data_IF_022852693641
#
_entry.id   IF_022852693641
#
_cell.length_a   1.000
_cell.length_b   1.000
_cell.length_c   1.000
_cell.angle_alpha   90.00
_cell.angle_beta   90.00
_cell.angle_gamma   90.00
#
_symmetry.space_group_name_H-M   'P 1'
#
loop_
_entity.id
_entity.type
_entity.pdbx_description
1 polymer ?
#
# COMPACT_ATOMS: atom_id res chain seq x y z
N UNK A 1 44.10 -6.42 43.31
CA UNK A 1 43.70 -7.75 42.09
C UNK A 1 43.21 -7.19 41.03
N UNK A 2 43.77 -6.64 39.96
CA UNK A 2 42.27 -6.26 38.95
C UNK A 2 41.66 -7.31 38.34
N UNK A 3 40.39 -7.30 38.26
CA UNK A 3 39.52 -8.40 37.78
C UNK A 3 40.08 -8.89 36.29
N UNK A 4 40.55 -9.79 36.48
CA UNK A 4 40.69 -10.66 34.96
C UNK A 4 40.43 -10.36 33.49
N UNK A 5 38.99 -9.80 34.04
CA UNK A 5 37.96 -9.45 32.80
C UNK A 5 37.89 -8.03 31.89
N UNK A 6 38.95 -7.33 33.07
CA UNK A 6 39.41 -6.05 32.62
C UNK A 6 40.88 -5.86 31.98
N UNK A 7 41.77 -6.64 32.63
CA UNK A 7 43.16 -6.99 31.95
C UNK A 7 42.95 -7.33 30.26
N UNK A 8 41.69 -8.70 30.07
CA UNK A 8 41.52 -8.92 29.22
C UNK A 8 40.78 -7.44 28.02
N UNK A 9 40.12 -6.88 28.84
CA UNK A 9 39.37 -6.01 27.91
C UNK A 9 40.58 -4.62 27.65
N UNK A 10 41.27 -4.10 28.16
CA UNK A 10 42.11 -3.47 28.10
C UNK A 10 43.02 -4.22 26.37
N UNK A 11 43.46 -5.16 26.91
CA UNK A 11 44.40 -6.11 25.47
C UNK A 11 43.60 -6.02 24.22
N UNK A 12 42.20 -6.22 24.19
CA UNK A 12 41.57 -6.25 23.19
C UNK A 12 41.48 -4.61 22.54
N UNK A 13 41.12 -3.43 23.48
CA UNK A 13 40.99 -2.38 23.17
C UNK A 13 42.53 -1.45 22.60
N UNK A 14 43.37 -1.93 23.23
CA UNK A 14 45.03 -1.78 22.65
C UNK A 14 44.95 -2.55 21.65
N UNK A 15 44.30 -3.68 21.09
CA UNK A 15 44.52 -4.06 19.46
C UNK A 15 44.08 -3.48 18.77
N UNK A 16 42.71 -2.85 19.37
CA UNK A 16 41.86 -1.92 18.53
C UNK A 16 42.62 -1.12 17.55
N UNK A 17 43.21 -0.14 18.84
CA UNK A 17 43.71 1.20 19.02
C UNK A 17 45.10 0.90 17.99
N UNK A 18 45.67 0.25 18.01
CA UNK A 18 46.90 -0.42 17.17
C UNK A 18 46.66 -0.30 15.71
N UNK A 19 45.73 -1.29 15.47
CA UNK A 19 45.30 -0.92 14.10
C UNK A 19 44.04 0.06 13.64
N UNK A 20 43.87 0.36 14.50
CA UNK A 20 42.66 1.35 13.88
C UNK A 20 43.22 2.21 12.94
N UNK A 21 44.62 2.49 12.24
CA UNK A 21 44.84 3.28 11.04
C UNK A 21 44.63 2.37 9.55
N UNK A 22 45.35 1.13 9.95
CA UNK A 22 45.03 -0.09 9.14
C UNK A 22 43.09 -0.36 8.66
N UNK A 23 42.60 -0.50 9.57
CA UNK A 23 41.16 -0.26 9.74
C UNK A 23 40.64 0.50 8.88
N UNK A 24 40.93 1.92 9.59
CA UNK A 24 40.49 2.91 8.78
C UNK A 24 40.66 3.07 6.67
N UNK A 25 41.96 2.82 6.73
CA UNK A 25 42.11 2.73 4.95
C UNK A 25 41.34 1.59 4.78
N UNK A 26 41.34 0.25 4.92
CA UNK A 26 40.46 -0.98 4.57
C UNK A 26 39.03 -0.72 4.61
N UNK A 27 38.71 0.13 5.48
CA UNK A 27 37.36 0.58 5.24
C UNK A 27 37.20 1.61 4.17
N UNK A 28 38.17 2.28 4.18
CA UNK A 28 37.81 3.56 2.85
C UNK A 28 37.83 2.72 1.50
N UNK A 29 39.33 1.91 1.14
CA UNK A 29 38.85 0.89 0.41
C UNK A 29 37.57 -0.34 -0.14
N UNK A 30 37.17 -0.48 0.87
CA UNK A 30 36.02 -1.42 0.79
C UNK A 30 34.88 -0.29 0.71
N UNK A 31 34.68 1.00 1.00
CA UNK A 31 33.98 1.77 0.54
C UNK A 31 33.99 2.24 -1.02
N UNK A 32 34.97 2.15 -1.32
CA UNK A 32 35.14 2.22 -2.70
C UNK A 32 35.07 1.85 -3.36
N UNK A 33 35.13 0.60 -3.25
CA UNK A 33 35.36 -0.99 -4.50
C UNK A 33 33.83 -1.21 -4.08
N UNK A 34 32.95 -0.87 -2.86
CA UNK A 34 31.38 -1.47 -3.13
C UNK A 34 30.77 -0.17 -4.09
N UNK A 35 30.81 1.05 -4.03
CA UNK A 35 30.92 2.14 -4.85
C UNK A 35 30.66 1.49 -6.37
N UNK A 36 31.97 1.16 -6.82
CA UNK A 36 32.32 0.71 -8.18
C UNK A 36 31.56 -0.66 -8.21
N UNK A 37 31.55 -1.57 -7.81
CA UNK A 37 30.35 -2.88 -8.04
C UNK A 37 29.06 -2.04 -7.95
N UNK A 38 28.23 -1.72 -7.02
CA UNK A 38 27.05 -1.25 -7.32
C UNK A 38 26.94 0.29 -8.45
N UNK A 39 28.13 0.68 -9.01
CA UNK A 39 27.74 1.39 -10.26
C UNK A 39 27.80 0.77 -11.51
N UNK A 40 28.21 -0.74 -11.50
CA UNK A 40 28.30 -1.57 -12.75
C UNK A 40 26.82 -2.16 -12.74
N UNK A 41 25.91 -1.77 -11.70
CA UNK A 41 24.36 -2.52 -11.25
C UNK A 41 23.22 -1.61 -11.85
N UNK A 42 22.41 -1.89 -12.55
CA UNK A 42 21.13 -0.81 -12.22
C UNK A 42 20.02 -0.75 -11.30
N UNK A 43 20.77 -0.58 -10.29
CA UNK A 43 19.92 -0.48 -8.80
C UNK A 43 20.21 0.69 -7.94
N UNK A 44 19.12 1.32 -7.70
CA UNK A 44 18.95 2.42 -6.84
C UNK A 44 19.49 2.43 -5.52
N UNK A 45 20.79 3.26 -5.45
CA UNK A 45 21.17 3.24 -4.28
C UNK A 45 21.21 5.16 -4.14
N UNK A 46 21.29 5.48 -2.56
CA UNK A 46 21.68 6.96 -2.00
C UNK A 46 23.04 6.97 -1.78
N UNK A 47 23.89 6.19 -0.80
CA UNK A 47 24.88 6.21 -0.38
C UNK A 47 25.48 5.00 0.05
N UNK A 48 26.39 4.78 0.23
CA UNK A 48 27.10 4.24 1.26
C UNK A 48 28.01 4.44 2.25
N UNK A 49 28.40 3.80 3.28
CA UNK A 49 29.22 4.05 4.40
C UNK A 49 29.55 3.25 4.72
N UNK A 50 30.99 3.31 5.19
CA UNK A 50 31.62 2.70 5.95
C UNK A 50 32.32 3.39 7.33
N UNK A 51 32.04 2.36 8.36
CA UNK A 51 32.07 2.55 9.80
C UNK A 51 33.26 1.76 9.95
N UNK A 52 34.48 2.20 11.12
CA UNK A 52 35.21 1.22 12.02
C UNK A 52 34.43 1.48 13.27
N UNK A 53 34.34 0.24 13.89
CA UNK A 53 33.62 0.17 15.71
C UNK A 53 34.71 0.85 16.39
N UNK A 54 33.91 1.92 17.24
CA UNK A 54 34.90 2.27 18.36
C UNK A 54 35.09 1.77 19.67
N UNK A 55 36.38 2.22 20.29
CA UNK A 55 36.81 1.46 21.46
C UNK A 55 35.45 1.21 22.32
N UNK A 56 34.64 2.89 22.56
CA UNK A 56 33.48 2.69 23.63
C UNK A 56 32.39 1.18 22.88
N UNK A 57 32.11 1.28 21.90
CA UNK A 57 31.34 0.54 21.21
C UNK A 57 31.29 -1.25 21.45
N UNK A 58 33.19 -1.29 21.52
CA UNK A 58 33.39 -2.48 21.42
C UNK A 58 33.89 -3.17 22.89
N UNK A 59 34.21 -2.17 23.94
CA UNK A 59 33.82 -2.23 25.27
C UNK A 59 33.06 -2.56 25.97
N UNK A 60 31.69 -2.04 25.97
CA UNK A 60 30.30 -2.33 25.98
C UNK A 60 29.80 -3.70 25.27
N UNK A 61 30.03 -3.69 24.14
CA UNK A 61 29.68 -5.15 23.42
C UNK A 61 30.53 -6.80 24.28
N UNK A 62 31.83 -6.41 24.01
CA UNK A 62 32.57 -7.14 24.86
C UNK A 62 31.79 -7.86 26.48
N UNK A 63 31.55 -7.24 27.18
CA UNK A 63 30.91 -7.10 28.31
C UNK A 63 29.58 -7.63 28.12
N UNK A 64 29.14 -6.85 27.02
CA UNK A 64 27.26 -7.20 27.52
C UNK A 64 27.31 -8.97 26.58
N UNK A 65 27.99 -9.66 25.80
CA UNK A 65 28.31 -10.98 25.28
C UNK A 65 29.12 -11.27 26.01
N UNK A 66 29.89 -11.28 27.15
CA UNK A 66 30.52 -12.21 28.02
C UNK A 66 31.90 -12.40 26.76
N UNK A 67 32.10 -12.34 26.09
CA UNK A 67 32.96 -12.73 24.85
C UNK A 67 34.62 -13.07 25.40
N UNK A 68 34.88 -12.88 26.64
CA UNK A 68 36.28 -13.39 27.36
C UNK A 68 36.27 -14.90 27.85
N UNK A 69 34.24 -15.20 27.87
CA UNK A 69 33.99 -16.46 27.79
C UNK A 69 34.28 -17.68 26.51
N UNK A 70 34.16 -17.40 25.40
CA UNK A 70 34.16 -18.03 24.01
C UNK A 70 35.47 -17.73 23.57
N UNK A 71 36.07 -16.27 23.59
CA UNK A 71 37.63 -16.54 23.12
C UNK A 71 38.58 -15.77 24.48
N UNK A 72 39.52 -17.05 24.39
CA UNK A 72 40.39 -16.97 25.21
C UNK A 72 41.79 -16.18 25.24
N UNK A 73 42.08 -15.63 23.75
CA UNK A 73 43.07 -14.32 23.28
C UNK A 73 41.77 -13.66 23.12
N UNK A 74 42.32 -12.82 23.46
CA UNK A 74 42.05 -11.19 23.55
C UNK A 74 42.59 -10.53 22.40
N UNK A 75 44.10 -10.89 22.09
CA UNK A 75 44.27 -10.06 20.74
C UNK A 75 43.42 -10.58 19.34
N UNK A 76 42.90 -12.32 19.38
CA UNK A 76 42.51 -12.21 18.10
C UNK A 76 40.82 -11.80 18.33
N UNK A 77 40.69 -11.25 18.93
CA UNK A 77 39.27 -11.23 19.26
C UNK A 77 38.53 -10.26 18.08
N UNK A 78 39.58 -8.73 17.72
CA UNK A 78 38.97 -7.70 17.07
C UNK A 78 38.41 -8.54 15.69
N UNK A 79 39.70 -9.67 15.40
CA UNK A 79 39.07 -10.35 13.94
C UNK A 79 38.49 -11.43 13.65
N UNK A 80 37.59 -11.71 15.03
CA UNK A 80 36.64 -12.63 14.98
C UNK A 80 35.01 -11.80 15.23
N UNK A 81 35.29 -10.72 15.24
CA UNK A 81 34.13 -10.10 15.42
C UNK A 81 33.44 -9.26 14.19
N UNK A 82 32.25 -10.16 13.34
CA UNK A 82 31.66 -10.15 11.97
C UNK A 82 31.48 -8.30 12.01
N UNK A 83 31.10 -7.14 13.17
CA UNK A 83 31.32 -5.73 12.74
C UNK A 83 32.16 -5.20 13.40
N UNK A 84 33.48 -5.70 13.05
CA UNK A 84 34.61 -4.56 12.95
C UNK A 84 34.56 -3.87 12.15
N UNK A 85 34.34 -3.35 10.88
CA UNK A 85 33.83 -2.71 9.85
C UNK A 85 32.59 -3.07 9.80
N UNK A 86 32.01 -2.17 9.50
CA UNK A 86 30.40 -1.94 9.15
C UNK A 86 29.79 -1.37 7.91
N UNK A 87 29.84 -1.73 6.94
CA UNK A 87 29.66 -1.45 5.65
C UNK A 87 27.65 -1.16 5.51
N UNK A 88 27.44 -0.10 5.29
CA UNK A 88 26.05 0.29 5.10
C UNK A 88 25.12 0.83 3.35
N UNK A 89 24.86 0.47 2.83
CA UNK A 89 24.28 0.61 1.99
C UNK A 89 22.67 1.17 1.86
N UNK A 90 22.60 2.28 1.75
CA UNK A 90 21.52 3.21 2.17
C UNK A 90 20.75 3.64 0.55
N UNK A 91 19.34 2.80 0.75
CA UNK A 91 18.74 2.71 -1.10
C UNK A 91 17.33 3.64 -0.40
N UNK A 92 16.53 4.21 -1.50
CA UNK A 92 15.60 4.93 -1.29
C UNK A 92 14.28 4.27 -0.48
N UNK A 93 13.84 3.29 -1.32
CA UNK A 93 12.39 1.81 -0.74
C UNK A 93 13.02 0.78 -0.18
N UNK A 94 12.07 0.09 0.33
CA UNK A 94 12.43 -1.38 1.11
C UNK A 94 12.84 -2.40 -0.24
N UNK A 95 11.68 -2.19 -1.52
CA UNK A 95 11.94 -2.82 -2.86
C UNK A 95 13.53 -2.59 -3.31
N UNK A 96 14.15 -1.71 -2.82
CA UNK A 96 15.51 -1.37 -3.57
C UNK A 96 16.44 -2.31 -2.85
N UNK A 97 16.18 -2.73 -1.42
CA UNK A 97 17.02 -3.79 -0.46
C UNK A 97 17.12 -4.76 -1.20
N UNK A 98 16.02 -5.66 -1.70
CA UNK A 98 15.96 -6.73 -2.06
C UNK A 98 16.38 -6.82 -3.78
N UNK A 99 16.26 -5.64 -4.20
CA UNK A 99 17.23 -5.78 -5.74
C UNK A 99 18.75 -5.71 -5.46
N UNK A 100 18.81 -4.59 -4.16
CA UNK A 100 20.63 -4.98 -4.36
C UNK A 100 20.91 -5.99 -3.84
N UNK A 101 20.16 -6.78 -3.13
CA UNK A 101 21.04 -8.20 -2.32
C UNK A 101 20.57 -9.01 -3.48
N UNK A 102 19.85 -9.17 -4.14
CA UNK A 102 19.83 -10.17 -5.66
C UNK A 102 21.05 -9.99 -6.32
N UNK A 103 21.37 -8.46 -6.60
CA UNK A 103 22.15 -8.25 -7.41
C UNK A 103 24.04 -8.29 -7.37
N UNK A 104 23.60 -8.26 -5.41
CA UNK A 104 25.53 -8.58 -4.56
C UNK A 104 25.40 -10.26 -4.65
N UNK A 105 24.36 -11.21 -4.81
CA UNK A 105 23.94 -12.41 -4.64
C UNK A 105 24.46 -13.05 -5.91
N UNK A 106 24.75 -12.20 -7.80
CA UNK A 106 25.13 -12.58 -8.58
C UNK A 106 25.96 -11.99 -8.75
N UNK A 107 26.44 -11.59 -8.52
CA UNK A 107 27.94 -10.66 -9.28
C UNK A 107 28.82 -11.65 -8.27
N UNK A 108 28.74 -12.17 -6.26
CA UNK A 108 29.43 -12.93 -5.90
C UNK A 108 28.91 -14.11 -5.94
N UNK A 109 29.46 -14.89 -7.07
CA UNK A 109 28.62 -16.40 -7.95
C UNK A 109 29.67 -17.54 -7.97
N UNK A 110 30.99 -16.94 -7.08
CA UNK A 110 32.15 -18.00 -6.90
C UNK A 110 32.37 -18.65 -5.31
N UNK A 111 31.76 -19.53 -5.52
CA UNK A 111 32.53 -20.43 -3.59
C UNK A 111 33.64 -20.53 -3.40
N UNK A 112 33.84 -19.83 -2.65
CA UNK A 112 35.43 -20.19 -1.18
C UNK A 112 34.77 -21.02 -0.27
N UNK A 113 35.72 -20.94 0.70
CA UNK A 113 35.51 -21.71 2.11
C UNK A 113 34.77 -21.42 3.11
N UNK A 114 33.81 -22.34 3.65
CA UNK A 114 32.97 -22.04 4.80
C UNK A 114 31.77 -20.75 4.31
N UNK A 115 31.37 -21.33 3.26
CA UNK A 115 30.00 -21.23 2.67
C UNK A 115 29.96 -19.33 2.32
N UNK A 116 31.77 -18.51 2.05
CA UNK A 116 31.73 -17.58 1.39
C UNK A 116 31.86 -17.69 -0.15
N UNK A 117 31.70 -16.01 -0.69
CA UNK A 117 31.39 -16.65 -2.32
C UNK A 117 32.22 -15.25 -1.97
N UNK A 118 32.90 -15.41 -3.63
CA UNK A 118 33.97 -14.20 -4.13
C UNK A 118 33.41 -13.63 -5.52
N UNK A 119 33.97 -13.05 -6.41
CA UNK A 119 34.20 -12.68 -7.45
C UNK A 119 35.83 -13.04 -8.36
N UNK A 120 35.48 -13.25 -9.49
CA UNK A 120 37.49 -13.33 -9.89
C UNK A 120 38.00 -12.46 -10.13
N UNK A 121 36.74 -11.18 -10.35
CA UNK A 121 37.89 -9.77 -10.48
C UNK A 121 37.93 -8.72 -9.38
N UNK A 122 37.44 -9.58 -8.42
CA UNK A 122 37.41 -8.81 -6.85
C UNK A 122 38.03 -10.23 -5.82
N UNK A 123 38.90 -10.58 -6.01
CA UNK A 123 39.40 -11.75 -4.89
C UNK A 123 39.76 -11.12 -3.52
N UNK A 124 39.63 -10.07 -3.35
CA UNK A 124 39.93 -9.51 -2.07
C UNK A 124 38.65 -9.28 -0.76
N UNK A 125 37.75 -9.60 -1.72
CA UNK A 125 36.50 -9.52 -0.74
C UNK A 125 35.41 -10.91 -0.83
N UNK A 126 34.87 -11.50 -0.04
CA UNK A 126 34.18 -12.13 0.00
C UNK A 126 32.78 -12.74 0.75
N UNK A 127 31.62 -12.92 0.66
CA UNK A 127 29.98 -12.18 1.17
C UNK A 127 29.62 -13.65 1.38
N UNK A 128 29.07 -14.11 2.99
CA UNK A 128 28.17 -15.39 3.45
C UNK A 128 27.12 -15.10 2.65
N UNK A 129 26.89 -16.16 1.48
CA UNK A 129 25.23 -15.72 0.85
C UNK A 129 24.57 -17.16 0.71
N UNK A 130 25.21 -18.01 1.61
CA UNK A 130 24.58 -19.22 1.84
C UNK A 130 23.13 -19.30 2.69
N UNK A 131 22.92 -18.12 3.78
CA UNK A 131 21.79 -18.11 4.76
C UNK A 131 20.90 -17.24 3.99
N UNK A 132 19.86 -17.52 4.87
CA UNK A 132 18.04 -16.89 4.22
C UNK A 132 18.15 -15.52 4.36
N UNK A 133 17.66 -14.61 3.74
CA UNK A 133 17.64 -13.77 3.88
C UNK A 133 16.38 -13.06 3.34
N UNK A 134 16.19 -11.93 3.95
CA UNK A 134 16.14 -11.11 4.78
C UNK A 134 16.23 -11.89 6.44
N UNK A 135 17.22 -11.59 7.26
CA UNK A 135 17.58 -12.26 8.73
C UNK A 135 16.26 -11.83 9.68
N UNK A 136 15.59 -12.41 10.49
CA UNK A 136 14.77 -12.15 11.62
C UNK A 136 15.70 -11.54 12.89
N UNK A 137 15.34 -10.11 13.19
CA UNK A 137 15.99 -9.44 14.22
C UNK A 137 15.06 -10.26 15.41
N UNK A 138 15.67 -9.84 16.82
CA UNK A 138 15.25 -10.41 18.24
C UNK A 138 13.63 -9.57 18.45
N UNK A 139 14.00 -8.48 17.60
CA UNK A 139 12.40 -7.81 17.75
C UNK A 139 11.00 -8.19 16.68
N UNK A 140 11.75 -9.57 16.22
CA UNK A 140 10.48 -10.18 14.97
C UNK A 140 10.74 -9.60 13.26
N UNK A 141 11.55 -8.20 13.76
CA UNK A 141 11.56 -7.59 12.19
C UNK A 141 13.06 -7.91 11.23
N UNK A 142 12.75 -7.66 9.77
CA UNK A 142 13.94 -8.49 9.13
C UNK A 142 14.72 -7.36 8.46
N UNK A 143 16.10 -7.62 8.56
CA UNK A 143 16.90 -7.21 7.94
C UNK A 143 17.74 -7.90 6.53
N UNK A 144 18.31 -7.18 5.86
CA UNK A 144 19.85 -7.52 4.94
C UNK A 144 20.87 -7.50 5.94
N UNK A 145 21.51 -8.27 6.02
CA UNK A 145 22.54 -8.14 6.67
C UNK A 145 22.94 -9.62 6.66
N UNK A 146 24.40 -9.37 5.85
CA UNK A 146 25.90 -9.97 5.34
C UNK A 146 27.23 -10.36 5.84
N UNK A 147 27.58 -10.98 6.47
CA UNK A 147 29.08 -11.27 6.98
C UNK A 147 29.94 -11.26 5.52
N UNK A 148 30.74 -10.54 5.56
CA UNK A 148 31.77 -10.35 4.89
C UNK A 148 33.55 -10.74 5.65
N UNK A 149 34.14 -11.11 4.32
CA UNK A 149 35.60 -10.74 4.83
C UNK A 149 36.71 -10.04 3.77
N UNK A 150 37.44 -9.32 4.31
CA UNK A 150 38.32 -8.66 3.41
C UNK A 150 39.80 -8.89 3.89
N UNK A 151 40.36 -8.93 2.37
CA UNK A 151 42.15 -9.33 2.88
C UNK A 151 42.94 -7.87 2.19
N UNK A 152 43.17 -7.37 3.24
CA UNK A 152 43.79 -6.15 3.02
C UNK A 152 45.50 -6.48 3.49
N UNK A 153 46.15 -6.05 2.91
CA UNK A 153 47.86 -6.11 3.93
C UNK A 153 48.41 -7.36 4.50
N UNK A 154 48.07 -8.41 4.22
CA UNK A 154 47.77 -9.64 3.99
C UNK A 154 47.06 -9.96 5.89
N UNK A 155 46.23 -9.18 5.93
CA UNK A 155 44.87 -9.68 7.26
C UNK A 155 43.79 -9.81 6.51
N UNK A 156 43.00 -11.18 7.05
CA UNK A 156 41.72 -11.31 6.85
C UNK A 156 40.82 -10.63 8.07
N UNK A 157 40.16 -9.38 7.56
CA UNK A 157 39.23 -8.59 8.27
C UNK A 157 37.93 -8.45 7.98
N UNK A 158 37.20 -8.91 9.01
CA UNK A 158 35.29 -9.36 9.05
C UNK A 158 34.92 -7.80 9.12
N UNK A 159 33.90 -7.67 8.01
CA UNK A 159 32.92 -6.93 8.05
C UNK A 159 31.57 -7.57 8.24
N UNK A 160 30.79 -6.67 8.41
CA UNK A 160 28.89 -6.79 8.16
C UNK A 160 28.48 -5.32 7.44
N UNK A 161 28.02 -6.07 6.14
CA UNK A 161 27.21 -5.57 5.22
C UNK A 161 25.65 -5.52 5.79
N UNK A 162 25.13 -4.17 5.81
CA UNK A 162 23.39 -4.28 5.78
C UNK A 162 23.28 -3.11 4.57
N UNK A 163 21.97 -3.70 4.26
CA UNK A 163 21.45 -2.38 3.03
C UNK A 163 20.08 -2.64 3.73
N UNK A 164 19.99 -1.04 3.50
CA UNK A 164 18.65 -0.46 4.28
C UNK A 164 18.01 0.56 3.62
N UNK A 165 16.92 0.80 3.31
CA UNK A 165 16.08 1.90 2.84
C UNK A 165 15.72 2.70 4.42
N UNK A 166 16.10 4.44 3.23
CA UNK A 166 15.74 5.35 4.67
C UNK A 166 14.40 5.48 5.55
N UNK A 167 13.36 4.75 5.78
CA UNK A 167 12.58 4.41 6.11
C UNK A 167 12.84 3.36 7.76
N UNK A 168 13.72 2.16 6.85
CA UNK A 168 14.74 0.79 8.04
C UNK A 168 15.71 1.73 8.24
N UNK A 169 16.36 3.02 8.25
CA UNK A 169 17.60 3.85 8.54
C UNK A 169 16.97 4.58 9.61
N UNK A 170 16.11 5.26 9.67
CA UNK A 170 15.25 6.02 10.58
C UNK A 170 14.76 4.97 11.44
N UNK A 171 14.22 3.95 11.58
CA UNK A 171 13.60 3.07 12.34
C UNK A 171 14.64 2.39 13.33
N UNK A 172 15.80 2.09 12.45
CA UNK A 172 17.34 1.92 13.59
C UNK A 172 17.79 2.47 14.58
N UNK A 173 17.44 3.64 13.51
CA UNK A 173 18.30 4.61 14.60
C UNK A 173 17.56 5.08 16.01
N UNK A 174 16.14 5.21 15.75
CA UNK A 174 14.96 5.47 16.71
C UNK A 174 15.43 4.17 17.81
N UNK A 175 15.21 2.96 17.19
CA UNK A 175 15.54 1.74 17.90
C UNK A 175 16.76 1.54 18.69
N UNK A 176 17.57 1.93 18.04
CA UNK A 176 18.53 1.81 18.48
C UNK A 176 18.47 2.96 20.33
N UNK A 177 18.44 4.31 20.03
CA UNK A 177 18.23 5.33 21.29
C UNK A 177 17.33 4.64 21.59
N UNK A 178 16.10 4.25 21.76
CA UNK A 178 15.19 3.83 22.99
C UNK A 178 15.90 2.75 23.37
N UNK A 179 16.49 1.29 23.21
CA UNK A 179 16.78 0.25 23.76
C UNK A 179 17.93 0.14 24.21
N UNK A 180 18.83 0.59 23.75
CA UNK A 180 19.73 0.64 24.27
C UNK A 180 20.21 1.90 25.20
N UNK A 181 19.97 2.76 24.98
CA UNK A 181 20.73 3.93 25.87
C UNK A 181 20.29 4.22 27.03
N UNK A 182 18.71 3.39 27.34
CA UNK A 182 17.76 3.18 28.34
C UNK A 182 18.21 1.56 28.85
N UNK A 183 19.48 1.25 29.52
CA UNK A 183 19.28 -0.46 29.61
C UNK A 183 18.51 -0.70 30.68
N UNK A 184 17.80 0.54 32.00
CA UNK A 184 17.57 -0.14 32.91
C UNK A 184 15.92 -0.35 33.39
N UNK A 185 15.21 -0.01 31.68
CA UNK A 185 13.54 0.02 32.11
C UNK A 185 12.70 -0.32 31.00
N UNK A 186 12.85 -0.70 29.93
CA UNK A 186 12.35 -0.77 28.80
C UNK A 186 11.97 -2.59 28.11
N UNK A 187 12.39 -3.52 29.01
CA UNK A 187 12.49 -4.63 28.25
C UNK A 187 11.36 -4.90 28.84
N UNK A 188 10.24 -5.47 29.56
CA UNK A 188 9.11 -5.45 30.16
C UNK A 188 8.13 -4.81 29.48
N UNK A 189 7.81 -3.27 29.12
CA UNK A 189 6.63 -2.74 28.45
C UNK A 189 6.08 -3.07 27.36
N UNK A 190 5.00 -3.94 27.17
CA UNK A 190 4.51 -4.93 26.18
C UNK A 190 3.48 -3.67 24.81
N UNK A 191 3.20 -2.09 25.99
CA UNK A 191 2.83 -1.14 25.31
C UNK A 191 3.81 -0.75 24.53
N UNK A 192 5.16 -0.39 24.82
CA UNK A 192 5.59 0.10 24.04
C UNK A 192 6.18 -0.69 23.43
N UNK A 193 5.99 -1.99 22.90
CA UNK A 193 6.67 -3.01 21.59
C UNK A 193 5.72 -2.42 20.78
N UNK A 194 3.79 -2.59 21.23
CA UNK A 194 3.17 -2.53 20.38
C UNK A 194 3.16 -0.83 19.93
N UNK A 195 3.30 0.39 20.35
CA UNK A 195 3.53 0.77 20.02
C UNK A 195 4.81 1.17 18.72
N UNK A 196 5.29 0.59 19.36
CA UNK A 196 7.14 0.60 18.26
C UNK A 196 6.46 -0.30 16.96
N UNK A 197 5.88 -1.47 17.06
CA UNK A 197 5.10 -2.18 16.49
C UNK A 197 4.48 -1.40 15.27
N UNK A 198 3.29 -0.69 16.04
CA UNK A 198 2.80 0.43 15.40
C UNK A 198 3.38 1.44 14.22
N UNK A 199 4.46 1.83 14.85
CA UNK A 199 4.89 2.96 13.75
C UNK A 199 5.64 2.48 12.64
N UNK A 200 6.12 1.12 13.11
CA UNK A 200 7.10 0.06 12.47
C UNK A 200 6.10 0.13 10.50
N UNK A 201 4.84 0.10 11.11
CA UNK A 201 4.26 -0.72 9.83
C UNK A 201 3.88 0.68 9.01
N UNK A 202 2.97 1.84 9.81
CA UNK A 202 2.99 2.91 9.28
C UNK A 202 4.09 3.60 8.52
N UNK A 203 5.10 2.96 8.61
CA UNK A 203 6.57 3.77 8.11
C UNK A 203 6.77 2.82 6.99
N UNK A 204 6.30 1.37 7.09
CA UNK A 204 6.44 0.58 6.08
C UNK A 204 5.36 0.80 4.84
N UNK A 205 4.00 1.35 5.28
CA UNK A 205 3.07 1.67 4.29
C UNK A 205 3.43 2.99 3.78
N UNK A 206 3.70 4.02 4.25
CA UNK A 206 4.40 5.34 3.74
C UNK A 206 5.30 5.13 2.67
N UNK A 207 6.16 4.15 3.10
CA UNK A 207 7.26 3.60 2.04
C UNK A 207 6.91 2.81 0.84
N UNK A 208 5.64 2.09 1.04
CA UNK A 208 5.14 1.27 -0.19
C UNK A 208 4.19 2.67 -1.29
N UNK A 209 3.34 3.60 0.01
CA UNK A 209 2.70 4.68 -1.09
C UNK A 209 3.39 5.64 -1.84
N UNK A 210 4.59 5.87 -0.99
CA UNK A 210 5.46 6.56 -1.67
C UNK A 210 5.81 6.33 -3.12
N UNK A 211 6.26 4.42 -2.96
CA UNK A 211 7.22 3.92 -3.96
C UNK A 211 6.11 3.54 -4.92
N UNK A 212 5.01 3.54 -4.67
CA UNK A 212 3.56 2.95 -5.96
C UNK A 212 3.42 4.71 -6.56
N UNK A 213 3.65 5.57 -5.83
CA UNK A 213 3.05 7.10 -6.83
C UNK A 213 4.74 7.42 -7.72
N UNK A 214 5.76 7.27 -7.27
CA UNK A 214 6.91 7.12 -7.98
C UNK A 214 7.18 6.03 -9.11
N UNK A 215 6.80 4.79 -8.89
CA UNK A 215 6.56 3.64 -10.33
C UNK A 215 5.90 4.09 -11.30
N UNK A 216 4.77 4.44 -10.73
CA UNK A 216 3.45 5.61 -11.99
C UNK A 216 3.86 6.63 -12.69
N UNK A 217 4.53 7.47 -12.21
CA UNK A 217 5.37 8.82 -12.51
C UNK A 217 5.90 8.21 -13.42
N UNK A 218 7.23 7.70 -13.32
CA UNK A 218 8.39 7.07 -14.07
C UNK A 218 7.96 6.07 -15.41
N UNK A 219 6.62 5.31 -14.90
CA UNK A 219 6.33 4.46 -16.20
C UNK A 219 5.46 5.24 -17.31
N UNK A 220 5.13 6.50 -17.01
CA UNK A 220 4.39 7.71 -18.13
C UNK A 220 5.06 8.83 -18.24
N UNK A 221 6.08 8.95 -18.29
CA UNK A 221 7.24 9.91 -19.05
C UNK A 221 7.61 9.60 -20.29
N UNK A 222 7.21 8.35 -20.77
CA UNK A 222 6.97 7.77 -22.22
C UNK A 222 5.60 7.94 -23.13
N UNK A 223 4.72 8.71 -22.32
CA UNK A 223 3.43 8.33 -23.31
C UNK A 223 2.43 9.64 -22.51
N UNK A 224 2.24 10.61 -23.65
CA UNK A 224 1.15 11.58 -23.52
C UNK A 224 0.82 12.86 -22.46
N UNK A 225 0.54 13.79 -22.63
CA UNK A 225 0.38 14.94 -22.17
C UNK A 225 -1.28 14.91 -22.12
N UNK A 226 -1.96 14.77 -21.03
CA UNK A 226 -3.07 14.33 -20.27
C UNK A 226 -3.35 13.08 -20.64
N UNK A 227 -4.29 12.25 -19.39
CA UNK A 227 -5.44 13.36 -18.31
C UNK A 227 -4.82 12.94 -16.90
N UNK A 228 -4.90 13.73 -16.02
CA UNK A 228 -4.91 13.75 -14.53
C UNK A 228 -5.80 13.11 -13.97
N UNK A 229 -6.94 12.88 -14.39
CA UNK A 229 -8.17 12.39 -13.98
C UNK A 229 -8.25 10.69 -13.26
N UNK A 230 -8.07 10.04 -14.43
CA UNK A 230 -8.15 8.96 -14.37
C UNK A 230 -6.97 8.03 -13.76
N UNK A 231 -5.91 8.82 -13.79
CA UNK A 231 -4.71 8.29 -13.14
C UNK A 231 -4.26 8.44 -11.53
N UNK A 232 -5.21 9.17 -11.16
CA UNK A 232 -5.36 9.71 -9.44
C UNK A 232 -5.95 8.74 -9.19
N UNK A 233 -7.49 8.49 -9.40
CA UNK A 233 -8.47 7.66 -9.65
C UNK A 233 -7.99 5.73 -9.18
N UNK A 234 -6.89 5.56 -10.20
CA UNK A 234 -6.31 4.31 -10.26
C UNK A 234 -5.21 4.03 -9.13
N UNK A 235 -4.44 5.26 -8.65
CA UNK A 235 -3.45 5.18 -7.41
C UNK A 235 -4.50 5.29 -6.11
N UNK A 236 -5.39 6.13 -5.84
CA UNK A 236 -6.47 6.29 -4.89
C UNK A 236 -6.93 4.67 -4.60
N UNK A 237 -7.70 4.36 -5.79
CA UNK A 237 -8.34 3.07 -5.95
C UNK A 237 -7.18 1.75 -5.35
N UNK A 238 -5.93 2.01 -5.89
CA UNK A 238 -5.21 0.83 -5.25
C UNK A 238 -4.37 0.88 -3.69
N UNK A 239 -3.97 2.02 -3.53
CA UNK A 239 -4.02 2.64 -2.22
C UNK A 239 -4.97 2.14 -1.04
N UNK A 240 -6.59 2.13 -1.21
CA UNK A 240 -7.55 1.76 -0.20
C UNK A 240 -7.63 0.02 -1.01
N UNK A 241 -7.47 -0.28 -1.66
CA UNK A 241 -7.17 -2.07 -1.86
C UNK A 241 -6.07 -2.82 -0.93
N UNK A 242 -5.35 -2.08 -1.06
CA UNK A 242 -3.74 -2.67 -0.59
C UNK A 242 -3.89 -2.38 1.22
N UNK A 243 -4.43 -1.55 1.57
CA UNK A 243 -4.84 -1.17 3.18
C UNK A 243 -5.95 -1.99 3.33
N UNK A 244 -7.22 -1.76 2.71
CA UNK A 244 -7.61 -3.21 3.10
C UNK A 244 -7.51 -4.36 3.26
N UNK A 245 -7.29 -4.74 1.95
CA UNK A 245 -6.27 -6.25 1.73
C UNK A 245 -5.59 -6.63 2.79
N UNK A 246 -4.65 -5.95 3.32
CA UNK A 246 -3.44 -6.10 4.81
C UNK A 246 -4.39 -6.40 5.68
N UNK A 247 -5.42 -5.80 6.34
CA UNK A 247 -6.28 -5.16 7.33
C UNK A 247 -7.27 -6.86 7.77
N UNK A 248 -7.82 -7.17 6.30
CA UNK A 248 -8.66 -8.43 5.90
C UNK A 248 -7.93 -9.58 6.14
N UNK A 249 -6.01 -9.47 5.77
CA UNK A 249 -5.84 -10.65 5.90
C UNK A 249 -4.78 -10.72 7.60
N UNK A 250 -4.56 -9.84 7.98
CA UNK A 250 -4.98 -10.35 9.40
C UNK A 250 -5.71 -9.87 10.53
N UNK A 251 -7.25 -10.16 10.04
CA UNK A 251 -8.27 -10.37 11.14
C UNK A 251 -9.04 -11.35 11.10
N UNK A 252 -8.97 -12.12 9.48
CA UNK A 252 -9.77 -12.99 9.10
C UNK A 252 -9.21 -14.05 7.85
N UNK A 253 -7.47 -13.80 7.91
CA UNK A 253 -7.13 -14.17 6.95
C UNK A 253 -7.12 -14.69 5.53
N UNK A 254 -8.17 -14.19 5.14
CA UNK A 254 -9.04 -14.28 4.10
C UNK A 254 -8.13 -13.40 2.52
N UNK A 255 -8.03 -13.45 1.61
CA UNK A 255 -7.73 -12.55 0.25
C UNK A 255 -9.09 -12.85 -0.44
N UNK A 256 -9.27 -11.26 -0.89
CA UNK A 256 -10.67 -11.06 -1.82
C UNK A 256 -10.23 -10.49 -2.80
N UNK A 257 -10.64 -10.30 -4.32
CA UNK A 257 -10.72 -9.36 -5.41
C UNK A 257 -11.96 -8.67 -4.66
N UNK A 258 -11.47 -7.26 -4.68
CA UNK A 258 -12.80 -6.32 -4.44
C UNK A 258 -12.43 -5.03 -5.21
N UNK A 259 -11.27 -5.08 -6.62
CA UNK A 259 -10.82 -3.73 -6.71
C UNK A 259 -11.77 -3.19 -7.60
N UNK A 260 -12.59 -3.62 -8.21
CA UNK A 260 -13.89 -2.82 -8.51
C UNK A 260 -14.83 -2.20 -7.50
N UNK A 261 -14.95 -2.62 -6.56
CA UNK A 261 -15.92 -2.02 -5.09
C UNK A 261 -14.92 -0.69 -5.01
N UNK A 262 -13.36 -0.67 -5.28
CA UNK A 262 -12.88 0.65 -4.58
C UNK A 262 -12.96 1.61 -5.77
N UNK A 263 -12.74 1.15 -7.21
CA UNK A 263 -12.81 1.96 -8.69
C UNK A 263 -14.22 2.92 -8.60
N UNK A 264 -15.50 2.10 -8.13
CA UNK A 264 -16.55 2.91 -7.94
C UNK A 264 -16.73 3.80 -6.93
N UNK A 265 -16.02 3.37 -5.58
CA UNK A 265 -16.33 4.08 -4.11
C UNK A 265 -15.71 5.16 -4.62
N UNK A 266 -13.98 5.20 -5.28
CA UNK A 266 -13.43 6.29 -6.03
C UNK A 266 -14.17 7.69 -6.63
N UNK A 267 -15.00 6.54 -7.64
CA UNK A 267 -15.77 7.52 -8.63
C UNK A 267 -16.57 8.18 -7.70
N UNK A 268 -17.51 7.62 -6.96
CA UNK A 268 -18.44 8.87 -6.08
C UNK A 268 -17.79 9.60 -5.45
N UNK A 269 -16.68 9.44 -4.93
CA UNK A 269 -16.28 10.25 -4.09
C UNK A 269 -15.48 11.29 -5.02
N UNK A 270 -15.43 11.35 -6.02
CA UNK A 270 -14.99 12.17 -7.27
C UNK A 270 -16.31 13.18 -7.59
N UNK A 271 -17.65 12.03 -7.89
CA UNK A 271 -18.56 13.21 -8.21
C UNK A 271 -19.27 13.44 -7.36
N UNK A 272 -19.15 13.17 -6.40
CA UNK A 272 -19.83 14.11 -4.69
C UNK A 272 -19.04 15.41 -4.77
N UNK A 273 -17.94 15.73 -5.15
CA UNK A 273 -16.80 16.96 -4.69
C UNK A 273 -16.97 17.79 -5.91
N UNK A 274 -18.15 17.51 -6.84
CA UNK A 274 -18.32 18.15 -8.73
C UNK A 274 -17.31 19.00 -9.40
N UNK A 275 -15.97 17.94 -9.23
CA UNK A 275 -14.41 18.70 -9.31
C UNK A 275 -14.56 19.34 -11.06
N UNK A 276 -14.00 20.23 -11.06
CA UNK A 276 -14.23 21.35 -12.04
C UNK A 276 -13.07 21.37 -12.25
N UNK A 277 -11.84 21.38 -11.06
CA UNK A 277 -10.33 22.62 -11.61
C UNK A 277 -9.63 21.47 -11.23
N UNK A 278 -8.14 21.26 -11.32
CA UNK A 278 -7.02 20.36 -10.88
C UNK A 278 -6.88 20.80 -9.29
N UNK A 279 -7.30 21.60 -8.96
CA UNK A 279 -7.30 22.38 -7.41
C UNK A 279 -7.72 21.28 -6.19
N UNK A 280 -9.05 20.48 -7.06
CA UNK A 280 -10.25 19.59 -6.24
C UNK A 280 -9.89 18.74 -6.49
N UNK A 281 -9.09 18.30 -7.50
CA UNK A 281 -8.46 16.70 -7.68
C UNK A 281 -8.18 16.78 -5.88
N UNK A 282 -6.37 17.24 -5.94
CA UNK A 282 -5.21 17.41 -5.09
C UNK A 282 -6.07 17.49 -3.51
N UNK A 283 -7.55 18.24 -3.83
CA UNK A 283 -7.57 18.24 -2.32
C UNK A 283 -8.77 16.67 -1.96
N UNK A 284 -9.41 16.10 -2.68
CA UNK A 284 -9.76 15.02 -2.74
C UNK A 284 -9.10 13.83 -2.52
N UNK A 285 -7.81 13.73 -2.97
CA UNK A 285 -6.39 13.02 -2.85
C UNK A 285 -5.92 13.06 -1.27
N UNK A 286 -5.49 14.47 -1.09
CA UNK A 286 -5.14 14.37 0.24
C UNK A 286 -6.01 13.88 1.86
N UNK A 287 -7.29 14.64 1.06
CA UNK A 287 -8.49 14.02 2.01
C UNK A 287 -8.41 11.97 1.93
N UNK A 288 -8.51 11.67 0.74
CA UNK A 288 -8.19 10.00 0.72
C UNK A 288 -6.62 9.68 1.33
N UNK A 289 -6.07 9.99 1.67
CA UNK A 289 -4.81 9.85 2.01
C UNK A 289 -4.73 9.98 3.50
N UNK A 290 -5.41 11.54 3.88
CA UNK A 290 -5.11 11.64 5.33
C UNK A 290 -6.17 11.06 5.69
N UNK A 291 -7.71 10.19 5.52
CA UNK A 291 -8.66 9.29 6.10
C UNK A 291 -8.13 7.53 5.78
N UNK A 292 -7.00 7.47 4.72
CA UNK A 292 -6.63 5.89 4.60
C UNK A 292 -5.54 6.15 6.13
N UNK A 293 -5.16 7.32 6.13
CA UNK A 293 -4.16 7.03 7.62
C UNK A 293 -4.55 7.09 8.72
N UNK A 294 -5.88 7.97 8.97
CA UNK A 294 -6.64 7.66 10.58
C UNK A 294 -7.06 6.24 10.33
N UNK A 295 -7.33 5.81 9.44
CA UNK A 295 -8.06 4.42 9.28
C UNK A 295 -6.74 3.47 9.68
N UNK A 296 -5.80 3.86 9.16
CA UNK A 296 -4.30 2.83 9.83
C UNK A 296 -4.36 2.30 10.66
N UNK A 297 -4.86 3.27 12.02
CA UNK A 297 -4.52 3.12 13.54
C UNK A 297 -6.00 2.21 13.79
N UNK A 298 -6.65 2.03 13.32
CA UNK A 298 -7.96 1.55 13.58
C UNK A 298 -8.03 0.75 13.32
N UNK A 299 -8.64 -0.66 14.22
CA UNK A 299 -9.15 -2.03 13.86
C UNK A 299 -10.12 -2.16 13.43
N UNK A 300 -10.26 -2.11 11.82
CA UNK A 300 -11.51 -2.45 11.91
C UNK A 300 -12.01 -4.11 11.84
N UNK A 301 -13.29 -4.20 12.47
CA UNK A 301 -14.09 -5.77 12.26
C UNK A 301 -14.59 -6.16 11.50
N UNK A 302 -14.52 -6.78 10.27
CA UNK A 302 -14.74 -6.96 9.35
C UNK A 302 -15.77 -8.22 9.31
N UNK A 303 -16.16 -8.63 10.71
CA UNK A 303 -17.07 -9.63 10.75
C UNK A 303 -18.18 -9.01 11.63
N UNK A 304 -18.05 -7.91 11.91
CA UNK A 304 -19.41 -7.08 12.46
C UNK A 304 -20.55 -6.06 11.15
N UNK A 305 -22.38 -6.48 11.67
CA UNK A 305 -22.85 -5.74 11.15
C UNK A 305 -22.62 -3.84 11.22
N UNK A 306 -22.81 -3.59 9.96
CA UNK A 306 -23.06 -2.09 9.72
C UNK A 306 -24.48 -1.70 10.13
N UNK A 307 -24.75 -0.77 10.92
CA UNK A 307 -25.60 0.01 11.20
C UNK A 307 -25.87 1.33 11.45
N UNK A 308 -27.13 1.74 10.93
CA UNK A 308 -27.63 2.83 10.66
C UNK A 308 -28.31 3.95 12.12
N UNK A 309 -27.88 4.95 11.98
CA UNK A 309 -27.89 6.13 13.01
C UNK A 309 -29.54 6.22 13.14
N UNK A 310 -30.20 6.16 12.32
CA UNK A 310 -31.65 6.48 12.02
C UNK A 310 -32.02 5.68 11.02
N UNK A 311 -33.40 5.68 10.32
CA UNK A 311 -33.92 5.46 9.27
C UNK A 311 -33.63 5.94 7.86
N UNK A 312 -33.82 4.97 6.97
CA UNK A 312 -33.18 6.07 5.45
C UNK A 312 -34.65 6.46 4.82
N UNK A 313 -34.42 7.63 4.29
CA UNK A 313 -35.38 8.44 4.22
C UNK A 313 -35.44 8.94 2.78
N UNK A 314 -36.56 8.21 1.97
CA UNK A 314 -36.63 8.07 0.50
C UNK A 314 -37.33 9.03 0.10
N UNK A 315 -36.53 10.18 -0.77
CA UNK A 315 -37.50 11.28 -1.26
C UNK A 315 -38.03 10.86 -2.72
N UNK A 316 -37.51 9.69 -3.32
CA UNK A 316 -38.32 9.32 -4.52
C UNK A 316 -38.49 7.47 -4.91
N UNK A 317 -39.14 7.01 -5.59
CA UNK A 317 -39.18 5.80 -6.16
C UNK A 317 -38.39 4.83 -5.98
N UNK A 318 -36.79 5.29 -7.19
CA UNK A 318 -35.94 4.77 -7.35
C UNK A 318 -35.22 4.60 -6.08
N UNK A 319 -34.83 5.42 -5.07
CA UNK A 319 -33.94 5.22 -4.42
C UNK A 319 -34.75 4.59 -3.29
N UNK A 320 -36.12 4.47 -3.32
CA UNK A 320 -36.74 3.38 -2.45
C UNK A 320 -36.50 2.17 -2.55
N UNK A 321 -36.66 1.53 -3.82
CA UNK A 321 -36.21 0.10 -4.43
C UNK A 321 -34.91 0.53 -4.10
N UNK A 322 -34.14 0.82 -4.39
CA UNK A 322 -32.29 -0.06 -4.62
C UNK A 322 -32.76 0.09 -3.15
N UNK A 323 -32.49 0.98 -2.57
CA UNK A 323 -32.20 1.44 -0.59
C UNK A 323 -32.85 0.27 -0.03
N UNK A 324 -34.19 -0.43 -0.07
CA UNK A 324 -34.76 -1.43 0.62
C UNK A 324 -33.68 -2.45 0.16
N UNK A 325 -33.76 -2.60 -0.65
CA UNK A 325 -32.94 -4.26 -1.32
C UNK A 325 -31.62 -3.59 -0.82
N UNK A 326 -30.65 -3.02 -0.71
CA UNK A 326 -29.57 -2.63 -0.16
C UNK A 326 -29.66 -3.25 1.27
N UNK A 327 -30.75 -2.33 1.75
CA UNK A 327 -30.77 -2.46 3.52
C UNK A 327 -31.14 -4.38 3.81
N UNK A 328 -31.13 -4.66 3.29
CA UNK A 328 -30.99 -6.50 3.46
C UNK A 328 -30.00 -6.86 2.83
N UNK A 329 -29.42 -6.72 1.98
CA UNK A 329 -28.01 -7.21 1.37
C UNK A 329 -26.76 -7.15 2.28
N UNK A 330 -26.53 -5.79 2.66
CA UNK A 330 -25.38 -5.15 3.36
C UNK A 330 -24.77 -5.83 4.40
N UNK A 331 -25.72 -6.60 5.32
CA UNK A 331 -25.41 -7.40 6.37
C UNK A 331 -25.79 -9.08 6.56
N UNK A 332 -26.35 -9.37 4.86
CA UNK A 332 -26.01 -11.03 4.60
C UNK A 332 -25.83 -11.17 3.73
N UNK A 333 -24.81 -10.77 3.15
CA UNK A 333 -23.34 -10.66 2.23
C UNK A 333 -22.62 -10.16 2.19
N UNK A 334 -21.13 -10.87 2.29
CA UNK A 334 -19.87 -10.29 2.45
C UNK A 334 -19.27 -9.21 1.52
N UNK A 335 -19.46 -9.27 0.12
CA UNK A 335 -19.52 -8.41 -1.09
C UNK A 335 -19.80 -6.89 -0.61
N UNK A 336 -21.18 -7.16 -0.23
CA UNK A 336 -22.06 -5.45 -0.15
C UNK A 336 -21.15 -5.36 1.22
N UNK A 337 -21.38 -6.08 2.16
CA UNK A 337 -20.93 -5.45 3.55
C UNK A 337 -19.31 -4.92 3.25
N UNK A 338 -18.38 -5.15 2.38
CA UNK A 338 -17.19 -4.99 2.32
C UNK A 338 -17.24 -3.24 1.53
N UNK A 339 -18.35 -3.69 0.48
CA UNK A 339 -18.41 -2.57 -0.35
C UNK A 339 -18.93 -1.40 0.75
N UNK A 340 -19.93 -1.26 1.72
CA UNK A 340 -20.18 -0.41 2.35
C UNK A 340 -19.18 0.11 3.52
N UNK A 341 -18.62 -0.95 3.91
CA UNK A 341 -17.46 -0.70 5.11
C UNK A 341 -16.61 0.10 4.21
N UNK A 342 -15.95 -0.11 3.07
CA UNK A 342 -15.08 0.53 2.51
C UNK A 342 -16.00 2.22 2.13
N UNK A 343 -16.89 2.04 2.15
CA UNK A 343 -17.60 3.82 1.48
C UNK A 343 -17.33 4.53 3.38
N UNK A 344 -18.33 4.20 4.09
CA UNK A 344 -18.49 4.15 5.24
C UNK A 344 -17.11 4.97 6.25
N UNK A 345 -15.79 4.12 6.06
CA UNK A 345 -14.91 4.05 6.53
C UNK A 345 -13.99 5.38 5.65
N UNK A 346 -14.38 5.84 4.52
CA UNK A 346 -14.08 6.42 3.49
C UNK A 346 -14.41 8.21 3.48
N UNK A 347 -15.72 7.97 3.93
CA UNK A 347 -16.69 9.35 3.55
C UNK A 347 -16.42 10.02 4.99
N UNK A 348 -16.55 11.17 5.36
CA UNK A 348 -16.76 12.03 6.69
C UNK A 348 -18.07 11.79 7.32
N UNK A 349 -19.40 11.37 6.58
CA UNK A 349 -20.49 11.64 7.04
C UNK A 349 -21.19 10.23 8.32
N UNK A 350 -21.91 10.23 8.71
CA UNK A 350 -22.47 9.03 9.35
C UNK A 350 -22.82 8.35 8.45
N UNK A 351 -23.12 6.55 8.99
CA UNK A 351 -23.21 5.81 7.74
C UNK A 351 -24.57 6.03 6.89
N UNK A 352 -25.63 6.29 7.54
CA UNK A 352 -26.72 6.62 7.04
C UNK A 352 -26.96 7.62 5.89
N UNK A 353 -25.95 8.90 5.92
CA UNK A 353 -25.54 10.03 5.31
C UNK A 353 -25.03 9.60 4.01
N UNK A 354 -23.75 8.82 4.03
CA UNK A 354 -23.18 8.29 3.10
C UNK A 354 -23.99 7.14 2.33
N UNK A 355 -24.91 6.57 2.78
CA UNK A 355 -25.70 5.39 2.09
C UNK A 355 -26.82 6.44 1.25
N UNK A 356 -27.29 7.13 1.63
CA UNK A 356 -28.47 8.39 1.03
C UNK A 356 -27.63 9.06 -0.26
N UNK A 357 -26.21 9.34 -0.01
CA UNK A 357 -25.27 10.47 -1.14
C UNK A 357 -25.23 9.03 -2.22
N UNK A 358 -25.22 8.29 -1.95
CA UNK A 358 -24.68 7.43 -2.51
C UNK A 358 -25.61 6.21 -3.50
N UNK A 359 -27.06 6.41 -3.04
CA UNK A 359 -28.81 6.22 -4.04
C UNK A 359 -28.79 7.04 -4.74
N UNK A 360 -27.97 8.71 -4.48
CA UNK A 360 -28.54 9.87 -5.16
C UNK A 360 -27.27 9.73 -6.64
N UNK A 361 -26.29 9.25 -6.04
CA UNK A 361 -24.89 8.83 -7.07
C UNK A 361 -25.57 7.98 -8.29
N UNK A 362 -25.92 6.67 -7.41
CA UNK A 362 -26.44 5.67 -8.63
C UNK A 362 -27.81 6.47 -9.09
N UNK A 363 -28.49 6.88 -8.48
CA UNK A 363 -29.44 7.69 -9.31
C UNK A 363 -29.28 8.52 -10.30
N UNK A 364 -28.52 9.18 -10.31
CA UNK A 364 -27.85 10.29 -11.26
C UNK A 364 -27.24 9.56 -12.30
N UNK A 365 -26.40 8.42 -12.20
CA UNK A 365 -25.68 7.71 -12.93
C UNK A 365 -26.25 6.76 -14.05
N UNK A 366 -27.32 6.31 -13.50
CA UNK A 366 -28.06 5.37 -13.98
C UNK A 366 -29.11 6.03 -15.35
N UNK A 367 -29.35 7.07 -14.97
CA UNK A 367 -30.59 7.94 -15.53
C UNK A 367 -29.97 9.21 -16.13
N UNK A 368 -28.92 9.82 -16.00
CA UNK A 368 -28.39 10.94 -16.57
C UNK A 368 -27.13 10.64 -17.40
N UNK A 369 -27.07 10.91 -18.63
CA UNK A 369 -25.67 11.14 -19.30
C UNK A 369 -25.90 12.51 -20.51
N UNK A 370 -25.02 12.92 -20.93
CA UNK A 370 -24.53 13.99 -22.08
C UNK A 370 -25.67 13.44 -22.81
N UNK A 371 -25.77 12.08 -23.79
CA UNK A 371 -26.54 11.70 -24.22
C UNK A 371 -28.16 11.45 -23.95
N UNK A 372 -28.45 11.34 -22.99
CA UNK A 372 -29.61 10.72 -22.22
C UNK A 372 -30.59 12.11 -22.01
N UNK A 373 -29.66 13.13 -21.51
CA UNK A 373 -29.92 14.69 -21.44
C UNK A 373 -30.57 15.16 -22.89
N UNK A 374 -29.45 14.61 -23.90
CA UNK A 374 -29.90 15.51 -25.07
C UNK A 374 -31.36 15.14 -25.52
N UNK A 375 -31.90 13.47 -25.55
CA UNK A 375 -33.01 13.02 -25.39
C UNK A 375 -34.16 13.11 -24.77
N UNK A 376 -33.95 13.84 -23.46
CA UNK A 376 -34.59 14.21 -22.21
C UNK A 376 -35.44 15.26 -23.03
N UNK A 377 -34.42 16.45 -23.12
CA UNK A 377 -34.30 17.67 -23.95
C UNK A 377 -35.54 17.89 -24.67
N UNK A 378 -35.45 17.16 -26.21
CA UNK A 378 -36.57 16.58 -26.96
C UNK A 378 -37.89 16.16 -26.21
N UNK A 379 -37.92 15.00 -25.57
CA UNK A 379 -39.28 14.60 -24.81
C UNK A 379 -39.58 15.71 -24.21
N UNK A 380 -39.02 16.44 -22.96
CA UNK A 380 -39.63 17.52 -22.80
C UNK A 380 -40.16 18.91 -23.17
N UNK A 381 -39.65 19.33 -24.77
CA UNK A 381 -40.04 20.01 -25.22
C UNK A 381 -41.18 19.27 -26.00
N UNK A 382 -41.77 17.88 -26.28
CA UNK A 382 -42.83 17.84 -26.82
C UNK A 382 -44.17 17.22 -25.74
N UNK A 383 -43.48 16.79 -24.30
CA UNK A 383 -44.57 16.42 -23.53
C UNK A 383 -44.94 17.68 -22.50
N UNK A 384 -43.99 18.50 -22.33
CA UNK A 384 -44.35 19.34 -21.19
C UNK A 384 -44.30 18.61 -19.42
N UNK A 385 -44.96 18.85 -19.09
CA UNK A 385 -45.23 18.23 -17.40
C UNK A 385 -45.69 16.93 -17.20
N UNK A 386 -46.36 16.22 -18.54
CA UNK A 386 -46.21 14.64 -19.09
C UNK A 386 -44.86 13.87 -18.86
N UNK A 387 -44.07 14.58 -19.41
CA UNK A 387 -42.49 14.34 -19.33
C UNK A 387 -42.33 13.47 -18.07
N UNK A 388 -42.29 13.88 -17.26
CA UNK A 388 -42.07 13.47 -15.72
C UNK A 388 -42.54 12.28 -15.27
N UNK A 389 -44.06 11.85 -15.40
CA UNK A 389 -44.66 10.79 -15.77
C UNK A 389 -43.39 9.32 -16.56
N UNK A 390 -43.18 9.85 -17.86
CA UNK A 390 -42.45 8.84 -19.15
C UNK A 390 -41.35 9.01 -17.57
N UNK A 391 -41.09 9.89 -17.68
CA UNK A 391 -39.11 9.98 -17.36
C UNK A 391 -39.18 9.08 -15.65
N UNK A 392 -40.08 9.36 -14.76
CA UNK A 392 -40.61 8.42 -13.36
C UNK A 392 -40.69 6.89 -13.81
N UNK A 393 -41.36 6.43 -14.79
CA UNK A 393 -41.78 5.32 -15.35
C UNK A 393 -40.19 4.46 -15.69
N UNK A 394 -39.54 5.02 -16.48
CA UNK A 394 -38.28 4.66 -17.10
C UNK A 394 -37.35 4.33 -15.60
N UNK A 395 -37.15 5.42 -14.76
CA UNK A 395 -36.60 5.22 -13.57
C UNK A 395 -36.66 4.08 -13.06
N UNK A 396 -38.46 3.98 -12.23
CA UNK A 396 -38.85 2.89 -11.41
C UNK A 396 -38.25 1.60 -12.32
N UNK A 397 -38.82 1.40 -13.95
CA UNK A 397 -37.89 -0.11 -14.28
C UNK A 397 -36.90 -0.53 -14.39
N UNK A 398 -36.10 0.64 -14.49
CA UNK A 398 -34.27 0.42 -13.96
C UNK A 398 -34.05 0.06 -12.85
N UNK A 399 -34.64 0.80 -11.44
CA UNK A 399 -34.68 0.37 -10.67
C UNK A 399 -35.01 -1.24 -9.96
N UNK A 400 -36.31 -1.35 -10.55
CA UNK A 400 -36.95 -2.71 -10.25
C UNK A 400 -35.86 -4.03 -11.09
N UNK A 401 -35.49 -3.59 -12.12
CA UNK A 401 -34.79 -4.68 -12.94
C UNK A 401 -33.61 -5.02 -12.34
N UNK A 402 -32.98 -3.86 -11.33
CA UNK A 402 -31.35 -4.17 -10.76
C UNK A 402 -31.57 -4.94 -9.97
N UNK A 403 -32.23 -4.57 -8.97
CA UNK A 403 -32.83 -5.34 -7.79
C UNK A 403 -32.93 -7.01 -7.92
N UNK A 404 -33.54 -6.94 -9.24
CA UNK A 404 -34.12 -8.41 -9.90
C UNK A 404 -32.63 -9.12 -9.78
N UNK A 405 -31.60 -8.51 -10.46
CA UNK A 405 -29.95 -9.04 -11.12
C UNK A 405 -29.22 -9.68 -9.27
N UNK A 406 -29.62 -9.02 -8.51
CA UNK A 406 -29.31 -9.85 -6.92
C UNK A 406 -27.58 -9.44 -7.01
N UNK A 407 -27.01 -8.57 -7.95
CA UNK A 407 -25.45 -8.74 -7.89
C UNK A 407 -24.89 -8.10 -7.00
N UNK A 408 -23.52 -8.05 -6.68
CA UNK A 408 -22.83 -6.99 -6.67
C UNK A 408 -22.15 -5.69 -7.81
N UNK A 409 -22.65 -6.36 -8.49
CA UNK A 409 -22.32 -5.56 -9.99
C UNK A 409 -22.98 -4.58 -10.24
N UNK A 410 -23.75 -4.50 -9.93
CA UNK A 410 -25.38 -3.40 -10.48
C UNK A 410 -24.42 -1.90 -9.77
N UNK A 411 -23.54 -2.04 -9.09
CA UNK A 411 -22.96 -0.95 -8.51
C UNK A 411 -21.88 -0.32 -9.31
N UNK A 412 -21.44 -1.37 -10.08
CA UNK A 412 -19.63 -1.13 -10.98
C UNK A 412 -19.78 -0.34 -11.93
N UNK A 413 -18.77 0.56 -12.54
CA UNK A 413 -18.92 1.36 -13.45
C UNK A 413 -19.35 0.72 -14.93
N UNK A 414 -18.77 -0.23 -15.22
CA UNK A 414 -18.85 -0.90 -16.04
C UNK A 414 -20.46 -1.41 -16.53
N UNK A 415 -21.26 -1.90 -15.25
CA UNK A 415 -22.87 -2.09 -15.48
C UNK A 415 -23.65 -1.03 -15.47
N UNK A 416 -23.06 0.68 -14.86
CA UNK A 416 -23.53 1.62 -15.17
C UNK A 416 -23.65 2.12 -16.34
N UNK A 417 -22.38 1.97 -17.37
CA UNK A 417 -22.31 2.45 -18.83
C UNK A 417 -23.37 1.75 -19.95
N UNK A 418 -23.51 0.15 -19.13
CA UNK A 418 -23.83 -0.51 -20.39
C UNK A 418 -25.74 -0.41 -20.04
N UNK A 419 -26.14 -0.33 -19.09
CA UNK A 419 -27.74 0.33 -18.86
C UNK A 419 -27.61 1.72 -19.52
N UNK A 420 -26.53 2.80 -19.16
CA UNK A 420 -26.85 3.93 -19.90
C UNK A 420 -26.95 4.05 -21.63
N UNK A 421 -26.43 2.85 -21.95
CA UNK A 421 -26.48 2.83 -23.21
C UNK A 421 -28.19 2.25 -23.91
N UNK A 422 -28.68 1.26 -22.88
CA UNK A 422 -30.07 0.71 -23.33
C UNK A 422 -30.61 2.29 -22.71
N UNK A 423 -30.45 2.94 -21.60
CA UNK A 423 -31.68 3.80 -21.10
C UNK A 423 -31.79 4.96 -22.48
N UNK A 424 -30.74 5.36 -22.95
CA UNK A 424 -30.30 6.32 -24.13
C UNK A 424 -31.37 5.59 -25.15
N UNK A 425 -31.02 4.61 -25.47
CA UNK A 425 -31.74 3.90 -26.76
C UNK A 425 -33.07 3.74 -26.01
N UNK A 426 -33.44 3.58 -25.40
CA UNK A 426 -35.05 3.96 -24.52
C UNK A 426 -36.12 5.16 -25.05
N UNK A 427 -35.16 5.86 -24.42
CA UNK A 427 -35.38 7.28 -24.67
C UNK A 427 -35.39 7.53 -25.82
N UNK A 428 -34.44 7.88 -26.92
CA UNK A 428 -34.62 7.98 -28.17
C UNK A 428 -35.78 7.19 -28.94
N UNK A 429 -35.85 6.01 -28.56
CA UNK A 429 -37.17 4.92 -29.14
C UNK A 429 -38.48 5.66 -28.80
N UNK A 430 -38.55 6.10 -27.69
CA UNK A 430 -39.70 6.74 -27.47
C UNK A 430 -39.99 8.10 -28.40
N UNK A 431 -38.89 9.30 -28.42
CA UNK A 431 -38.55 10.10 -29.17
C UNK A 431 -39.25 9.87 -30.60
N UNK A 432 -38.39 8.86 -31.24
CA UNK A 432 -38.85 8.51 -32.82
C UNK A 432 -40.29 7.90 -32.28
N UNK A 433 -41.11 6.84 -32.19
CA UNK A 433 -41.81 6.31 -31.62
C UNK A 433 -43.62 6.66 -31.59
N UNK A 434 -43.42 7.65 -30.34
CA UNK A 434 -44.35 8.28 -29.20
C UNK A 434 -44.61 9.94 -29.99
N UNK A 435 -45.55 10.14 -30.18
CA UNK A 435 -46.28 11.38 -30.37
C UNK A 435 -46.93 11.90 -29.33
N UNK A 436 -47.80 11.21 -29.07
CA UNK A 436 -49.11 11.96 -27.98
C UNK A 436 -48.71 11.19 -26.08
N UNK A 437 -49.29 11.62 -25.68
CA UNK A 437 -49.13 11.05 -24.48
C UNK A 437 -49.74 9.79 -24.28
N UNK A 438 -51.28 10.08 -24.89
CA UNK A 438 -51.97 8.82 -24.94
C UNK A 438 -51.31 7.43 -25.65
N UNK A 439 -50.04 8.08 -26.91
CA UNK A 439 -49.41 6.82 -27.59
C UNK A 439 -48.68 6.56 -26.31
N UNK A 440 -48.11 7.18 -25.40
CA UNK A 440 -47.19 6.34 -24.18
C UNK A 440 -48.02 5.70 -23.44
N UNK A 441 -49.34 5.83 -22.99
CA UNK A 441 -50.10 5.07 -21.88
C UNK A 441 -50.67 3.77 -22.76
N UNK A 442 -50.46 3.62 -23.93
CA UNK A 442 -50.68 2.18 -24.72
C UNK A 442 -49.46 1.25 -24.87
N UNK A 443 -48.23 2.34 -25.08
CA UNK A 443 -47.30 1.48 -25.36
C UNK A 443 -46.26 1.10 -23.98
N UNK A 444 -46.15 1.59 -22.89
CA UNK A 444 -45.32 1.63 -22.07
C UNK A 444 -45.37 0.30 -21.48
N UNK A 445 -46.18 -0.63 -21.16
CA UNK A 445 -45.85 -1.21 -20.93
C UNK A 445 -44.48 -2.66 -21.59
N UNK A 446 -45.09 -2.20 -22.78
CA UNK A 446 -44.27 -3.03 -23.78
C UNK A 446 -42.75 -2.36 -24.42
N UNK A 447 -42.33 -1.20 -23.88
CA UNK A 447 -41.63 -0.33 -24.01
C UNK A 447 -40.60 -0.64 -22.39
N UNK A 448 -41.41 -0.44 -21.33
CA UNK A 448 -40.95 -0.46 -20.38
C UNK A 448 -40.38 -2.60 -19.78
N UNK A 449 -41.36 -3.02 -20.74
CA UNK A 449 -40.86 -4.66 -20.65
C UNK A 449 -39.29 -4.67 -21.49
N UNK A 450 -39.14 -4.31 -22.53
CA UNK A 450 -38.46 -4.50 -23.74
C UNK A 450 -37.18 -3.67 -22.59
N UNK A 451 -37.12 -2.66 -21.77
CA UNK A 451 -36.18 -2.02 -21.55
C UNK A 451 -35.53 -3.34 -20.40
N UNK A 452 -36.78 -3.95 -19.62
CA UNK A 452 -36.12 -4.86 -18.43
C UNK A 452 -35.08 -6.23 -19.03
N UNK A 453 -35.71 -6.60 -19.94
CA UNK A 453 -35.32 -7.70 -21.37
C UNK A 453 -33.94 -7.42 -21.54
N UNK A 454 -33.54 -6.25 -22.18
CA UNK A 454 -32.61 -5.56 -22.33
C UNK A 454 -31.10 -5.48 -21.28
N UNK A 455 -31.72 -4.30 -20.09
CA UNK A 455 -31.14 -4.86 -19.05
C UNK A 455 -30.63 -5.99 -18.34
N UNK A 456 -31.38 -7.06 -18.18
CA UNK A 456 -31.42 -8.35 -17.99
C UNK A 456 -30.16 -9.02 -18.95
N UNK A 457 -30.39 -9.12 -20.07
CA UNK A 457 -29.85 -9.68 -21.21
C UNK A 457 -28.07 -9.29 -21.25
N UNK A 458 -27.67 -7.91 -20.84
CA UNK A 458 -26.87 -7.72 -21.04
C UNK A 458 -25.66 -7.85 -19.65
N UNK A 459 -26.26 -7.93 -18.27
CA UNK A 459 -25.86 -8.34 -16.67
C UNK A 459 -26.14 -9.58 -16.34
N UNK A 460 -26.95 -10.49 -16.78
CA UNK A 460 -26.87 -11.90 -16.94
C UNK A 460 -25.85 -13.17 -17.36
#
# INVERSE_FOLDING_TARGET
>A
MNIKEFDYLEIALNELKRNQNTLLKASAELEDSFFSILNESYCEYSNISCRVKSVESLREKILRNHYYKRYPDANELIFRLSDLIGIRIECRFGDDEKKIYRFLKKYFNKKADNDFYFCEDNNHISLKLSGKQPQKQKNGFTIYRIDGRFTFENLVIPFELQIKSLTNMFWSEIEHQIIYKNSNYIIEDQFLRDIMNSIKNNLTMIDNQLLTVLKHFESKKVKSNTPNKRQLQEIISKLIYDMFSHKMKESIDMTINFKDSCETIVEYVFFKNNISNESDYTNVLISALNTLNSVSEESLNFNSSLSFERKVIYNDYFKETLGKYFENVINNEFSWNLFFRILFTLEPLDNIGDFENFLDYLKITYTESKHINKQKDILISRFGVNFNIIDDAVKAQVAETLVLIDKIDIVYDYTIEDVNEIVEYIYKYINDNITTFDSWERAKNSILLHLHNEIIQVLE
#
